data_IF_642230272184
#
_entry.id   IF_642230272184
#
_cell.length_a   1.000
_cell.length_b   1.000
_cell.length_c   1.000
_cell.angle_alpha   90.00
_cell.angle_beta   90.00
_cell.angle_gamma   90.00
#
_symmetry.space_group_name_H-M   'P 1'
#
loop_
_entity.id
_entity.type
_entity.pdbx_description
1 polymer ?
#
# COMPACT_ATOMS: atom_id res chain seq x y z
N UNK A 1 -19.91 20.21 19.63
CA UNK A 1 -18.40 19.71 20.61
C UNK A 1 -18.81 18.21 19.74
N UNK A 2 -18.29 18.19 18.30
CA UNK A 2 -17.70 17.28 17.02
C UNK A 2 -16.89 16.68 18.20
N UNK A 3 -16.42 15.61 18.55
CA UNK A 3 -15.23 14.72 18.94
C UNK A 3 -15.49 13.61 17.47
N UNK A 4 -14.67 14.35 16.96
CA UNK A 4 -14.46 13.44 15.33
C UNK A 4 -13.54 12.17 15.79
N UNK A 5 -13.91 10.85 15.40
CA UNK A 5 -13.38 10.06 16.09
C UNK A 5 -12.07 10.17 14.87
N UNK A 6 -10.95 10.32 15.38
CA UNK A 6 -9.44 10.08 15.28
C UNK A 6 -9.35 9.03 14.24
N UNK A 7 -9.33 9.41 12.57
CA UNK A 7 -9.28 8.16 11.83
C UNK A 7 -8.17 7.26 11.86
N UNK A 8 -8.27 5.75 12.04
CA UNK A 8 -7.19 5.14 11.99
C UNK A 8 -5.89 5.00 11.48
N UNK A 9 -4.97 4.97 12.36
CA UNK A 9 -3.56 4.53 12.07
C UNK A 9 -2.78 3.98 12.77
N UNK A 10 -1.83 3.14 11.76
CA UNK A 10 -0.89 2.12 12.62
C UNK A 10 -0.09 2.27 13.37
N UNK A 11 -0.27 1.76 14.61
CA UNK A 11 0.54 1.91 15.65
C UNK A 11 2.10 1.23 16.06
N UNK A 12 2.35 0.95 14.84
CA UNK A 12 4.10 0.65 13.89
C UNK A 12 4.23 0.57 12.42
N UNK A 13 4.80 1.89 12.10
CA UNK A 13 4.64 2.34 10.69
C UNK A 13 6.08 2.36 10.35
N UNK A 14 6.75 2.05 9.14
CA UNK A 14 8.06 1.56 8.59
C UNK A 14 8.12 2.82 6.89
N UNK A 15 8.49 3.43 7.13
CA UNK A 15 8.32 3.94 5.59
C UNK A 15 9.74 4.38 5.19
N UNK A 16 9.99 3.76 3.54
CA UNK A 16 11.11 3.92 3.15
C UNK A 16 11.09 4.73 1.83
N UNK A 17 11.89 5.79 1.48
CA UNK A 17 12.12 6.45 0.51
C UNK A 17 12.23 5.78 -0.93
N UNK A 18 12.12 5.79 -1.82
CA UNK A 18 12.66 5.62 -3.24
C UNK A 18 14.32 5.56 -3.06
N UNK A 19 14.92 4.78 -4.66
CA UNK A 19 16.55 4.86 -4.09
C UNK A 19 16.65 4.29 -5.83
N UNK A 20 18.01 4.46 -5.78
CA UNK A 20 18.52 4.50 -7.65
C UNK A 20 18.14 3.66 -8.33
N UNK A 21 18.08 2.09 -7.48
CA UNK A 21 17.44 0.79 -7.82
C UNK A 21 16.14 0.98 -8.71
N UNK A 22 15.87 2.37 -8.39
CA UNK A 22 14.25 2.14 -9.24
C UNK A 22 14.61 3.46 -10.32
N UNK A 23 15.78 3.67 -10.78
CA UNK A 23 15.62 4.71 -11.73
C UNK A 23 15.23 5.07 -12.85
N UNK A 24 14.98 3.62 -13.68
CA UNK A 24 14.68 3.22 -14.82
C UNK A 24 13.20 3.25 -14.81
N UNK A 25 12.70 3.51 -13.75
CA UNK A 25 10.87 3.83 -13.36
C UNK A 25 10.71 4.41 -12.26
N UNK A 26 11.55 5.75 -12.59
CA UNK A 26 11.66 6.97 -11.74
C UNK A 26 10.23 7.53 -12.27
N UNK A 27 9.84 7.67 -13.44
CA UNK A 27 8.78 8.48 -14.04
C UNK A 27 8.11 7.95 -14.59
N UNK A 28 6.68 7.99 -14.80
CA UNK A 28 5.09 7.12 -15.14
C UNK A 28 5.89 7.50 -16.83
N UNK A 29 6.54 8.44 -17.40
CA UNK A 29 6.96 8.30 -18.91
C UNK A 29 7.74 7.83 -19.00
N UNK A 30 8.66 6.62 -18.51
CA UNK A 30 9.73 5.63 -18.63
C UNK A 30 8.79 4.39 -18.27
N UNK A 31 7.95 4.45 -17.21
CA UNK A 31 6.90 3.31 -17.03
C UNK A 31 5.44 3.79 -17.28
N UNK A 32 4.94 3.85 -18.76
CA UNK A 32 3.86 3.91 -18.89
C UNK A 32 2.22 3.90 -18.98
N UNK A 33 2.51 2.46 -18.86
CA UNK A 33 1.31 1.29 -18.95
C UNK A 33 1.05 1.17 -17.71
N UNK A 34 -0.54 1.39 -17.27
CA UNK A 34 -1.05 1.44 -16.02
C UNK A 34 -0.78 -0.40 -15.28
N UNK A 35 -0.76 0.16 -14.10
CA UNK A 35 -1.02 -1.17 -13.23
C UNK A 35 -2.52 -2.25 -13.74
N UNK A 36 -2.51 -3.63 -13.75
CA UNK A 36 -3.91 -3.91 -13.98
C UNK A 36 -4.22 -4.63 -12.48
N UNK A 37 -5.55 -5.29 -12.26
CA UNK A 37 -5.97 -6.01 -10.17
C UNK A 37 -5.12 -7.10 -11.08
N UNK A 38 -4.89 -8.11 -11.95
CA UNK A 38 -4.40 -9.21 -12.19
C UNK A 38 -3.31 -9.17 -12.35
N UNK A 39 -2.64 -7.83 -12.45
CA UNK A 39 -1.12 -8.37 -12.40
C UNK A 39 -0.14 -7.93 -11.26
N UNK A 40 -1.01 -7.48 -10.29
CA UNK A 40 -0.81 -6.79 -8.57
C UNK A 40 -1.49 -8.21 -8.00
N UNK A 41 -2.77 -8.34 -8.17
CA UNK A 41 -3.39 -9.41 -7.04
C UNK A 41 -3.52 -11.40 -8.21
N UNK A 42 -2.59 -11.47 -8.43
CA UNK A 42 -2.20 -12.49 -9.10
C UNK A 42 -3.11 -13.75 -8.31
N UNK A 43 -2.88 -15.38 -9.00
CA UNK A 43 -3.76 -15.98 -8.37
C UNK A 43 -3.13 -16.92 -6.76
N UNK A 44 -1.85 -16.40 -7.23
CA UNK A 44 -1.02 -16.78 -5.57
C UNK A 44 -1.18 -15.83 -4.44
N UNK A 45 -1.71 -14.23 -5.33
CA UNK A 45 -2.14 -13.34 -4.20
C UNK A 45 -3.43 -13.76 -3.76
N UNK A 46 -4.26 -14.59 -4.05
CA UNK A 46 -5.62 -15.14 -3.14
C UNK A 46 -5.45 -15.25 -2.20
N UNK A 47 -4.35 -16.15 -1.46
CA UNK A 47 -4.10 -16.54 -0.16
C UNK A 47 -2.58 -15.76 0.74
N UNK A 48 -3.31 -15.20 1.41
CA UNK A 48 -1.80 -14.66 2.22
C UNK A 48 -1.44 -15.27 3.42
N UNK A 49 -0.96 -16.38 3.58
CA UNK A 49 -0.74 -16.70 5.46
C UNK A 49 -1.52 -17.24 5.56
N UNK A 50 -2.36 -16.70 6.55
CA UNK A 50 -3.50 -17.63 7.03
C UNK A 50 -4.50 -17.00 6.39
N UNK A 51 -4.09 -15.24 5.93
CA UNK A 51 -5.83 -14.53 5.56
C UNK A 51 -6.42 -14.97 3.88
N UNK A 52 -7.38 -14.83 3.00
CA UNK A 52 -7.83 -15.09 1.91
C UNK A 52 -8.38 -13.67 1.40
N UNK A 53 -8.15 -13.57 0.23
CA UNK A 53 -8.61 -11.76 -0.24
C UNK A 53 -9.98 -11.76 -0.41
N UNK A 54 -10.61 -10.78 0.04
CA UNK A 54 -12.06 -10.31 0.44
C UNK A 54 -12.05 -9.71 -0.65
N UNK A 55 -11.20 -8.55 -0.88
CA UNK A 55 -12.00 -7.84 -1.90
C UNK A 55 -10.63 -6.94 -2.67
N UNK A 56 -10.77 -6.37 -4.00
CA UNK A 56 -10.21 -5.67 -4.83
C UNK A 56 -10.70 -4.34 -5.25
N UNK A 57 -10.17 -3.05 -5.41
CA UNK A 57 -10.66 -2.48 -6.15
C UNK A 57 -9.47 -1.28 -6.35
N UNK A 58 -9.95 -0.87 -8.05
CA UNK A 58 -9.43 0.38 -8.37
C UNK A 58 -10.01 1.78 -8.57
N UNK A 59 -9.26 2.79 -7.64
CA UNK A 59 -9.70 3.98 -7.76
C UNK A 59 -8.46 5.27 -8.77
N UNK A 60 -9.88 5.80 -9.59
CA UNK A 60 -8.98 6.48 -10.35
C UNK A 60 -8.78 8.17 -9.58
N UNK A 61 -9.65 7.86 -8.79
CA UNK A 61 -8.97 9.36 -7.72
C UNK A 61 -8.45 8.98 -6.50
N UNK A 62 -7.27 9.05 -6.72
CA UNK A 62 -6.35 8.51 -5.71
C UNK A 62 -6.71 8.59 -4.50
N UNK A 63 -7.19 9.85 -3.94
CA UNK A 63 -7.24 10.61 -2.53
C UNK A 63 -9.05 9.27 -1.71
N UNK A 64 -9.67 9.22 -2.95
CA UNK A 64 -10.14 8.33 -2.19
C UNK A 64 -9.95 7.05 -1.34
N UNK A 65 -8.75 6.64 -1.44
CA UNK A 65 -7.86 5.77 -1.22
C UNK A 65 -7.26 6.12 0.55
N UNK A 66 -7.39 7.77 0.89
CA UNK A 66 -6.48 8.42 1.80
C UNK A 66 -7.03 9.46 2.35
N UNK A 67 -6.87 9.92 3.63
CA UNK A 67 -7.44 10.61 4.51
C UNK A 67 -5.95 11.44 5.43
N UNK A 68 -6.49 12.87 5.40
CA UNK A 68 -5.20 13.98 5.72
C UNK A 68 -3.97 13.81 5.14
N UNK A 69 -4.27 13.52 3.86
CA UNK A 69 -3.38 13.65 2.81
C UNK A 69 -3.85 13.92 1.40
N UNK A 70 -2.67 14.11 0.46
CA UNK A 70 -3.28 14.07 -1.08
C UNK A 70 -2.03 13.36 -1.39
N UNK A 71 -2.49 12.72 -2.60
CA UNK A 71 -1.30 12.07 -3.68
C UNK A 71 -1.36 12.80 -4.98
N UNK A 72 -0.77 13.89 -4.69
CA UNK A 72 -0.43 14.73 -5.77
C UNK A 72 -0.21 14.23 -7.10
N UNK A 73 -0.79 14.45 -8.10
CA UNK A 73 -0.18 13.95 -9.63
C UNK A 73 -0.19 12.14 -9.82
N UNK A 74 -0.75 11.72 -8.57
CA UNK A 74 -1.48 10.23 -8.70
C UNK A 74 -2.74 10.18 -9.48
N UNK A 75 -3.03 8.67 -10.67
CA UNK A 75 -3.43 8.83 -11.52
C UNK A 75 -4.33 7.05 -11.42
N UNK A 76 -3.74 6.63 -10.65
CA UNK A 76 -4.36 5.33 -10.33
C UNK A 76 -3.94 5.09 -8.71
N UNK A 77 -5.06 4.29 -8.03
CA UNK A 77 -4.43 3.06 -6.92
C UNK A 77 -5.29 2.19 -6.82
N UNK A 78 -4.33 1.08 -6.72
CA UNK A 78 -5.32 -0.35 -6.73
C UNK A 78 -4.84 -0.72 -4.58
N UNK A 79 -6.35 -1.12 -4.64
CA UNK A 79 -5.85 -1.62 -3.25
C UNK A 79 -6.66 -3.40 -3.51
N UNK A 80 -6.75 -4.24 -2.58
CA UNK A 80 -7.17 -5.57 -2.14
C UNK A 80 -6.93 -5.36 -0.80
N UNK A 81 -7.76 -5.96 0.24
CA UNK A 81 -8.27 -6.67 1.04
C UNK A 81 -8.30 -7.75 1.57
N UNK A 82 -8.04 -8.07 3.02
CA UNK A 82 -7.97 -9.65 3.22
C UNK A 82 -8.30 -9.55 4.72
N UNK A 83 -8.64 -10.88 4.91
CA UNK A 83 -9.33 -11.20 6.19
C UNK A 83 -9.69 -12.94 6.29
N UNK A 84 -8.87 -13.43 8.09
CA UNK A 84 -8.44 -14.21 8.13
C UNK A 84 -8.42 -14.49 9.45
N UNK A 85 -9.43 -15.17 10.28
CA UNK A 85 -9.49 -15.62 11.69
C UNK A 85 -9.68 -14.55 12.77
N UNK A 86 -8.05 -14.51 13.42
CA UNK A 86 -7.58 -12.87 14.37
C UNK A 86 -7.14 -12.37 13.84
N UNK A 87 -6.95 -11.96 12.06
CA UNK A 87 -6.63 -10.77 11.69
C UNK A 87 -7.16 -9.94 10.14
N UNK A 88 -6.98 -8.59 9.75
CA UNK A 88 -7.49 -8.60 8.83
C UNK A 88 -6.09 -7.51 8.63
N UNK A 89 -5.65 -7.86 6.78
CA UNK A 89 -5.58 -6.43 6.53
C UNK A 89 -5.30 -5.83 5.09
N UNK A 90 -4.64 -5.04 4.31
CA UNK A 90 -4.87 -4.65 3.11
C UNK A 90 -3.53 -3.98 2.11
N UNK A 91 -3.45 -3.89 1.26
CA UNK A 91 -2.09 -3.15 0.65
C UNK A 91 -3.05 -2.01 -0.59
N UNK A 92 -2.15 -1.34 -0.80
CA UNK A 92 -2.58 -0.48 -1.72
C UNK A 92 -1.25 -0.18 -2.52
N UNK A 93 -1.21 0.16 -3.81
CA UNK A 93 0.27 0.50 -4.47
C UNK A 93 -0.54 1.72 -5.23
N UNK A 94 -0.37 3.12 -5.15
CA UNK A 94 -0.13 4.45 -6.09
C UNK A 94 0.70 3.95 -6.92
N UNK A 95 0.30 4.73 -8.27
CA UNK A 95 0.72 5.33 -9.63
C UNK A 95 0.91 6.82 -9.78
N UNK A 96 2.00 7.42 -9.65
CA UNK A 96 2.87 8.52 -9.14
C UNK A 96 3.21 9.36 -10.69
N UNK A 97 3.14 10.33 -11.00
CA UNK A 97 4.20 11.27 -11.41
C UNK A 97 5.35 11.08 -11.34
N UNK A 98 6.40 10.65 -10.45
CA UNK A 98 7.46 10.70 -10.44
C UNK A 98 7.89 10.26 -9.06
N UNK A 99 9.01 10.10 -9.00
CA UNK A 99 9.82 9.48 -7.45
C UNK A 99 9.53 10.48 -6.65
N UNK A 100 10.07 11.85 -6.80
CA UNK A 100 9.56 12.99 -6.19
C UNK A 100 8.46 12.85 -5.35
N UNK A 101 7.82 12.88 -6.31
CA UNK A 101 6.09 12.61 -5.71
C UNK A 101 5.56 11.13 -4.84
N UNK A 102 6.52 10.11 -4.93
CA UNK A 102 6.12 9.02 -4.40
C UNK A 102 6.85 8.79 -2.77
N UNK A 103 7.83 9.61 -2.67
CA UNK A 103 9.08 10.26 -1.66
C UNK A 103 8.04 11.17 -0.69
N UNK A 104 7.20 12.16 -1.27
CA UNK A 104 6.86 12.74 -0.54
C UNK A 104 5.26 12.12 0.01
N UNK A 105 4.52 11.44 -1.06
CA UNK A 105 3.69 10.83 -0.45
C UNK A 105 4.12 9.55 0.76
N UNK A 106 4.87 9.34 0.93
CA UNK A 106 5.76 7.93 2.06
C UNK A 106 6.02 9.69 3.08
N UNK A 107 6.83 10.23 3.01
CA UNK A 107 6.99 11.26 3.91
C UNK A 107 5.63 11.87 4.76
N UNK A 108 4.56 11.63 4.13
CA UNK A 108 3.69 12.45 4.39
C UNK A 108 2.36 11.09 5.30
N UNK A 109 2.22 10.40 4.98
CA UNK A 109 1.49 8.87 5.40
C UNK A 109 2.27 8.61 7.07
N UNK A 110 3.35 9.24 6.97
CA UNK A 110 3.75 9.42 8.63
C UNK A 110 3.48 10.43 9.50
N UNK A 111 2.89 11.73 8.82
CA UNK A 111 2.64 12.57 9.81
C UNK A 111 0.97 12.98 9.49
N UNK A 112 1.06 13.25 8.36
CA UNK A 112 -0.67 13.82 7.72
C UNK A 112 -1.92 13.17 7.66
N UNK A 113 -1.53 12.09 7.28
CA UNK A 113 -2.44 11.38 7.01
C UNK A 113 -2.07 9.81 7.03
N UNK A 114 -3.00 9.17 6.44
CA UNK A 114 -3.26 7.69 6.18
C UNK A 114 -3.77 7.01 4.87
N UNK A 115 -3.65 6.01 4.79
CA UNK A 115 -4.91 4.87 3.99
C UNK A 115 -6.02 4.46 4.35
N UNK A 116 -6.95 4.70 3.78
CA UNK A 116 -8.10 4.54 4.45
C UNK A 116 -8.50 3.10 4.72
N UNK A 117 -9.13 2.26 5.82
CA UNK A 117 -9.31 0.65 5.80
C UNK A 117 -10.58 0.80 5.19
N UNK A 118 -10.03 -0.02 4.05
CA UNK A 118 -10.81 -0.57 3.11
C UNK A 118 -11.75 -2.07 3.42
N UNK A 119 -11.50 -2.41 4.69
CA UNK A 119 -11.64 -3.47 5.69
C UNK A 119 -11.10 -2.86 7.27
N UNK A 120 -12.53 -3.53 7.97
CA UNK A 120 -12.47 -3.00 9.65
C UNK A 120 -11.42 -4.30 9.86
N UNK A 121 -10.69 -3.30 11.24
CA UNK A 121 -9.69 -4.23 12.14
C UNK A 121 -9.44 -3.29 13.10
N UNK A 122 -8.75 -4.06 14.13
CA UNK A 122 -8.60 -3.36 15.45
C UNK A 122 -6.90 -2.72 15.10
N UNK A 123 -7.18 -1.06 14.92
CA UNK A 123 -5.63 -0.81 14.82
C UNK A 123 -4.89 -0.41 16.03
N UNK A 124 -5.40 -0.75 17.23
CA UNK A 124 -4.51 -0.60 17.90
C UNK A 124 -3.20 -2.09 18.36
N UNK A 125 -2.34 -1.84 18.31
CA UNK A 125 -1.46 -2.76 17.62
C UNK A 125 -0.88 -3.14 16.69
N UNK A 126 -1.33 -2.66 15.36
CA UNK A 126 -1.44 -3.13 14.13
C UNK A 126 -0.50 -2.05 13.64
N UNK A 127 0.56 -2.79 12.12
CA UNK A 127 1.60 -2.99 11.71
C UNK A 127 1.20 -2.20 10.13
N UNK A 128 1.95 -1.32 10.04
CA UNK A 128 2.16 -0.87 8.46
C UNK A 128 3.93 -0.61 7.95
N UNK A 129 3.91 -0.84 6.75
CA UNK A 129 5.45 -0.39 5.96
C UNK A 129 4.59 0.54 4.61
N UNK A 130 5.17 1.47 4.24
CA UNK A 130 5.14 2.18 3.00
C UNK A 130 6.39 1.87 2.24
N UNK A 131 6.56 1.84 0.67
CA UNK A 131 7.75 2.23 0.54
C UNK A 131 7.42 2.73 -0.97
N UNK A 132 8.47 3.40 -1.13
CA UNK A 132 8.62 4.34 -2.50
C UNK A 132 9.35 3.41 -3.71
N UNK A 133 8.72 3.20 -4.92
CA UNK A 133 9.73 2.05 -6.04
C UNK A 133 9.63 2.79 -6.86
N UNK A 134 9.98 4.05 -7.03
CA UNK A 134 10.22 4.55 -8.41
C UNK A 134 8.57 5.79 -8.63
N UNK A 135 8.25 6.07 -9.37
CA UNK A 135 6.82 6.30 -9.47
C UNK A 135 6.07 5.95 -8.75
N UNK A 136 5.91 4.55 -8.05
CA UNK A 136 5.11 3.80 -7.24
C UNK A 136 4.83 3.95 -5.88
N UNK A 137 4.00 4.19 -5.03
CA UNK A 137 4.42 3.76 -3.94
C UNK A 137 3.69 2.42 -3.45
N UNK A 138 3.86 1.53 -2.34
CA UNK A 138 3.15 0.57 -1.91
C UNK A 138 2.93 0.76 -0.35
N UNK A 139 1.85 0.29 0.46
CA UNK A 139 1.25 0.81 1.34
C UNK A 139 0.71 -0.70 2.05
N UNK A 140 0.88 -1.66 2.69
CA UNK A 140 0.95 -2.71 3.34
C UNK A 140 0.61 -2.37 5.30
N UNK A 141 -0.97 -2.92 5.32
CA UNK A 141 -1.19 -2.86 6.56
C UNK A 141 -1.95 -3.65 7.12
N UNK A 142 -1.38 -4.34 8.25
CA UNK A 142 -2.34 -5.85 8.81
C UNK A 142 -2.53 -5.56 10.37
N UNK A 143 -4.14 -5.57 10.84
CA UNK A 143 -4.18 -5.42 12.21
C UNK A 143 -5.04 -6.71 13.16
N UNK A 144 -5.47 -6.78 14.39
CA UNK A 144 -6.04 -7.71 14.69
C UNK A 144 -5.88 -8.28 15.86
N UNK A 145 -6.26 -9.33 16.59
CA UNK A 145 -6.17 -9.71 17.68
C UNK A 145 -5.18 -11.06 17.95
N UNK A 146 -4.53 -11.15 16.80
CA UNK A 146 -3.33 -12.11 16.48
C UNK A 146 -2.03 -11.97 17.23
N UNK A 147 -0.98 -12.69 17.61
CA UNK A 147 0.17 -12.29 17.98
C UNK A 147 1.00 -11.18 17.08
N UNK A 148 1.82 -10.66 17.91
CA UNK A 148 3.15 -10.12 17.04
C UNK A 148 3.84 -10.28 16.16
N UNK A 149 3.89 -11.74 16.20
CA UNK A 149 4.76 -12.35 15.30
C UNK A 149 3.72 -13.09 13.96
N UNK A 150 2.75 -13.07 14.14
CA UNK A 150 1.79 -13.41 13.18
C UNK A 150 1.59 -11.90 12.39
N UNK A 151 1.41 -10.84 12.70
CA UNK A 151 1.02 -9.81 12.27
C UNK A 151 2.42 -9.11 11.57
N UNK A 152 3.92 -9.94 12.25
CA UNK A 152 4.99 -9.47 11.42
C UNK A 152 5.45 -10.13 9.99
N UNK A 153 4.78 -11.75 10.25
CA UNK A 153 4.57 -12.82 8.73
C UNK A 153 3.71 -12.13 8.11
N UNK A 154 2.54 -11.62 8.35
CA UNK A 154 1.58 -11.15 7.27
C UNK A 154 1.99 -10.24 7.19
N UNK A 155 2.62 -8.71 7.44
CA UNK A 155 2.49 -7.77 6.98
C UNK A 155 3.55 -7.99 5.35
N UNK A 156 4.89 -9.13 5.51
CA UNK A 156 5.91 -9.54 4.94
C UNK A 156 4.78 -10.05 3.33
N UNK A 157 4.14 -10.80 4.00
CA UNK A 157 3.31 -11.62 3.09
C UNK A 157 2.54 -10.38 1.99
N UNK A 158 1.87 -8.96 2.82
CA UNK A 158 1.46 -8.26 2.11
C UNK A 158 2.54 -7.19 1.33
N UNK A 159 3.76 -6.86 1.13
CA UNK A 159 4.62 -6.30 1.42
C UNK A 159 4.99 -7.09 0.07
N UNK A 160 4.88 -8.30 -0.14
CA UNK A 160 5.15 -9.42 -1.59
C UNK A 160 4.69 -8.73 -2.68
N UNK A 161 3.30 -8.28 -2.51
CA UNK A 161 2.67 -8.06 -3.59
C UNK A 161 3.05 -7.01 -4.31
N UNK A 162 4.13 -6.47 -3.92
CA UNK A 162 4.83 -4.67 -4.65
C UNK A 162 5.46 -5.68 -5.64
N UNK A 163 5.45 -7.25 -5.56
CA UNK A 163 7.17 -7.59 -6.60
C UNK A 163 6.44 -6.95 -8.06
N UNK A 164 5.21 -6.62 -8.35
CA UNK A 164 5.22 -6.52 -9.66
C UNK A 164 5.43 -5.25 -9.95
N UNK A 165 5.85 -4.41 -9.39
CA UNK A 165 6.79 -3.30 -9.42
C UNK A 165 8.48 -3.59 -10.22
N UNK A 166 9.25 -4.75 -9.64
CA UNK A 166 10.32 -5.72 -10.22
C UNK A 166 10.27 -5.39 -11.20
N UNK A 167 9.22 -6.21 -11.41
CA UNK A 167 8.85 -7.02 -12.94
C UNK A 167 9.24 -5.73 -13.89
N UNK A 168 8.59 -4.06 -13.37
CA UNK A 168 8.60 -2.83 -14.34
C UNK A 168 10.28 -2.66 -14.53
N UNK A 169 11.18 -2.85 -13.65
CA UNK A 169 12.09 -2.06 -13.79
C UNK A 169 12.92 -3.39 -14.53
N UNK A 170 13.07 -4.33 -14.45
CA UNK A 170 13.22 -5.54 -15.65
C UNK A 170 12.72 -5.25 -17.61
N UNK A 171 11.17 -4.58 -17.36
CA UNK A 171 11.05 -4.62 -18.68
C UNK A 171 11.46 -2.70 -18.91
N UNK A 172 12.19 -2.30 -18.10
CA UNK A 172 13.26 -0.79 -18.44
C UNK A 172 14.22 -0.27 -18.82
N UNK A 173 15.07 -2.09 -18.79
CA UNK A 173 16.54 -2.52 -19.63
C UNK A 173 16.21 -3.14 -20.41
#
# INVERSE_FOLDING_TARGET
MWLGREQPRPATFHAEPTSAFYAAIDTRQNDAAPLTLQEVFTADGKTLGKMSLAATREFTDCDEALWGVTASGCTQALQATYEGGSMSGQFVIFNLADGRAADALVAALRKNGFVRQGIAFEATGSRAQARAMGHYVTVSWVGGTASAQDLVTTLVALDGLGRVVQGRIIAAI
#
